data_IF_920446320547
#
_entry.id   IF_920446320547
#
_cell.length_a   1.000
_cell.length_b   1.000
_cell.length_c   1.000
_cell.angle_alpha   90.00
_cell.angle_beta   90.00
_cell.angle_gamma   90.00
#
_symmetry.space_group_name_H-M   'P 1'
#
loop_
_entity.id
_entity.type
_entity.pdbx_description
1 polymer ?
#
# COMPACT_ATOMS: atom_id res chain seq x y z
N UNK A 1 13.81 12.29 -7.38
CA UNK A 1 13.26 11.36 -5.63
C UNK A 1 12.03 11.78 -6.19
N UNK A 2 11.14 10.47 -6.70
CA UNK A 2 9.62 10.15 -6.63
C UNK A 2 8.67 10.49 -5.26
N UNK A 3 7.99 11.42 -5.02
CA UNK A 3 7.40 11.67 -3.70
C UNK A 3 6.01 11.25 -3.71
N UNK A 4 5.41 10.35 -2.86
CA UNK A 4 3.48 10.37 -2.62
C UNK A 4 3.68 11.42 -1.80
N UNK A 5 2.52 12.25 -2.31
CA UNK A 5 1.52 13.17 -1.68
C UNK A 5 0.31 12.38 -1.27
N UNK A 6 -0.14 12.79 0.09
CA UNK A 6 -1.35 13.02 0.68
C UNK A 6 -2.88 12.58 -0.13
N UNK A 7 -2.77 13.47 -1.39
CA UNK A 7 -3.93 12.57 -2.08
C UNK A 7 -3.74 11.41 -2.99
N UNK A 8 -2.52 11.03 -3.34
CA UNK A 8 -2.34 9.47 -3.73
C UNK A 8 -2.53 8.41 -2.86
N UNK A 9 -1.85 9.25 -1.19
CA UNK A 9 -2.52 8.00 -0.49
C UNK A 9 -3.81 8.14 0.00
N UNK A 10 -4.60 8.78 -0.17
CA UNK A 10 -5.73 8.85 -0.10
C UNK A 10 -6.63 8.39 -1.43
N UNK A 11 -6.27 8.61 -2.56
CA UNK A 11 -6.65 7.62 -4.08
C UNK A 11 -6.40 5.94 -3.82
N UNK A 12 -5.04 5.74 -3.23
CA UNK A 12 -4.88 4.28 -3.50
C UNK A 12 -5.88 3.46 -2.59
N UNK A 13 -5.98 4.30 -1.15
CA UNK A 13 -6.69 3.74 -0.57
C UNK A 13 -8.58 3.95 -0.56
N UNK A 14 -8.52 4.34 -1.49
CA UNK A 14 -10.30 4.11 -2.39
C UNK A 14 -10.00 3.42 -2.97
N UNK A 15 -8.91 3.12 -3.69
CA UNK A 15 -8.39 1.87 -4.19
C UNK A 15 -8.83 0.05 -3.82
N UNK A 16 -8.42 0.62 -2.57
CA UNK A 16 -8.41 -0.66 -2.11
C UNK A 16 -9.50 -1.14 -1.34
N UNK A 17 -10.35 -0.03 -0.85
CA UNK A 17 -11.42 0.26 -0.74
C UNK A 17 -12.60 -0.58 -1.63
N UNK A 18 -12.48 -0.15 -2.88
CA UNK A 18 -13.44 -0.44 -4.17
C UNK A 18 -12.93 -1.82 -4.55
N UNK A 19 -11.83 -1.99 -4.53
CA UNK A 19 -11.29 -3.61 -4.46
C UNK A 19 -11.86 -4.56 -3.19
N UNK A 20 -12.93 -3.99 -2.13
CA UNK A 20 -12.94 -4.60 -0.89
C UNK A 20 -11.40 -5.54 -0.40
N UNK A 21 -10.59 -4.85 -0.34
CA UNK A 21 -9.30 -5.30 -0.18
C UNK A 21 -9.35 -5.01 1.46
N UNK A 22 -9.82 -5.36 2.54
CA UNK A 22 -9.09 -5.00 4.00
C UNK A 22 -7.97 -4.06 4.51
N UNK A 23 -7.64 -3.44 3.73
CA UNK A 23 -5.62 -2.52 3.74
C UNK A 23 -5.74 -1.32 3.92
N UNK A 24 -5.08 -0.49 4.53
CA UNK A 24 -4.95 1.19 4.19
C UNK A 24 -3.55 1.23 4.26
N UNK A 25 -3.01 1.74 3.23
CA UNK A 25 -1.52 2.44 3.32
C UNK A 25 -1.46 3.92 3.47
N UNK A 26 -0.10 3.79 4.83
CA UNK A 26 -0.17 4.75 5.40
C UNK A 26 1.67 5.06 4.75
N UNK A 27 1.77 6.51 5.32
CA UNK A 27 2.83 7.07 4.80
C UNK A 27 3.67 7.32 6.37
N UNK A 28 5.11 6.55 6.81
CA UNK A 28 6.21 6.92 7.20
C UNK A 28 7.22 7.72 6.20
N UNK A 29 7.50 8.99 6.99
CA UNK A 29 8.68 9.70 6.63
C UNK A 29 9.58 8.55 8.15
N UNK A 30 10.59 8.50 7.42
CA UNK A 30 12.35 8.26 7.79
C UNK A 30 13.07 8.89 7.57
N UNK A 31 14.14 9.73 8.45
CA UNK A 31 14.96 10.21 7.98
C UNK A 31 15.96 10.12 6.90
N UNK A 32 15.73 11.06 5.56
CA UNK A 32 16.53 10.44 4.34
C UNK A 32 15.62 9.98 3.08
N UNK A 33 14.38 9.77 3.21
CA UNK A 33 13.35 9.76 2.25
C UNK A 33 11.76 9.27 2.76
N UNK A 34 10.97 9.16 1.80
CA UNK A 34 9.32 8.44 2.03
C UNK A 34 9.14 6.80 1.80
N UNK A 35 9.00 6.23 3.37
CA UNK A 35 8.81 4.99 2.93
C UNK A 35 7.44 4.84 2.97
N UNK A 36 6.50 3.78 2.89
CA UNK A 36 4.74 3.56 2.96
C UNK A 36 4.59 1.80 3.46
N UNK A 37 3.69 1.97 4.18
CA UNK A 37 3.23 0.67 4.67
C UNK A 37 1.93 -0.43 4.56
N UNK A 38 1.43 -1.06 3.95
CA UNK A 38 0.59 -1.71 4.11
C UNK A 38 -0.37 -1.92 5.74
N UNK A 39 -1.47 -1.60 6.42
CA UNK A 39 -1.71 -1.33 7.20
C UNK A 39 -3.04 -2.79 6.85
N UNK A 40 -2.86 -3.79 7.66
CA UNK A 40 -4.02 -4.68 7.44
C UNK A 40 -5.55 -4.42 8.25
N UNK A 41 -6.66 -4.23 8.34
CA UNK A 41 -7.38 -3.94 8.94
C UNK A 41 -7.99 -4.94 9.77
N UNK A 42 -7.45 -5.46 11.05
CA UNK A 42 -7.59 -6.49 11.98
C UNK A 42 -9.35 -6.52 11.74
N UNK A 43 -9.41 -5.98 12.09
CA UNK A 43 -11.55 -5.72 12.80
C UNK A 43 -12.56 -5.76 11.42
N UNK A 44 -12.11 -5.88 10.19
CA UNK A 44 -12.45 -6.29 8.75
C UNK A 44 -12.59 -7.34 8.52
N UNK A 45 -11.20 -8.06 9.27
CA UNK A 45 -10.69 -9.56 9.10
C UNK A 45 -11.36 -10.29 9.97
N UNK A 46 -12.70 -10.59 10.21
CA UNK A 46 -13.03 -11.70 10.87
C UNK A 46 -12.65 -12.81 10.62
N UNK A 47 -12.09 -12.97 9.83
CA UNK A 47 -11.84 -14.89 9.26
C UNK A 47 -10.76 -14.85 8.01
N UNK A 48 -10.17 -13.71 7.64
CA UNK A 48 -9.17 -14.22 6.62
C UNK A 48 -7.61 -14.40 6.93
N UNK A 49 -6.96 -15.16 6.38
CA UNK A 49 -5.14 -15.23 6.51
C UNK A 49 -4.67 -13.78 6.27
N UNK A 50 -3.87 -12.77 6.89
CA UNK A 50 -3.46 -11.67 7.04
C UNK A 50 -2.47 -11.61 5.71
N UNK A 51 -1.86 -12.40 5.38
CA UNK A 51 -0.84 -13.16 4.21
C UNK A 51 -1.67 -12.87 3.01
N UNK A 52 -2.65 -13.75 2.90
CA UNK A 52 -3.85 -13.24 1.79
C UNK A 52 -4.44 -11.75 1.21
N UNK A 53 -4.37 -11.04 2.27
CA UNK A 53 -5.02 -9.86 2.33
C UNK A 53 -3.95 -8.70 1.97
N UNK A 54 -2.56 -8.99 2.11
CA UNK A 54 -1.53 -8.64 1.80
C UNK A 54 -0.92 -8.68 1.08
N UNK A 55 -1.38 -9.91 0.39
CA UNK A 55 -0.91 -10.11 -0.99
C UNK A 55 -1.92 -9.20 -2.21
N UNK A 56 -3.00 -9.57 -1.76
CA UNK A 56 -4.32 -8.52 -2.56
C UNK A 56 -3.62 -7.25 -2.77
N UNK A 57 -3.59 -6.66 -1.31
CA UNK A 57 -3.32 -5.03 -1.61
C UNK A 57 -1.86 -4.47 -1.89
N UNK A 58 -0.98 -5.10 -1.85
CA UNK A 58 0.33 -5.33 -2.86
C UNK A 58 -0.20 -5.54 -4.47
N UNK A 59 -0.64 -6.53 -4.62
CA UNK A 59 -1.42 -6.29 -6.48
C UNK A 59 -2.16 -5.05 -6.55
N UNK A 60 -2.77 -4.31 -5.70
CA UNK A 60 -3.20 -3.32 -5.61
C UNK A 60 -2.70 -2.08 -5.60
N UNK A 61 -1.93 -1.79 -4.94
CA UNK A 61 -1.15 -0.66 -4.44
C UNK A 61 -0.21 -0.49 -6.07
N UNK A 62 0.77 -1.72 -6.23
CA UNK A 62 1.26 -2.36 -7.66
C UNK A 62 1.07 -1.36 -8.86
N UNK A 63 -0.11 -2.33 -9.09
CA UNK A 63 -0.98 -1.37 -10.17
C UNK A 63 -1.35 0.19 -10.24
N UNK A 64 -1.96 0.43 -8.96
CA UNK A 64 -2.06 2.19 -8.71
C UNK A 64 -0.94 2.73 -9.15
N UNK A 65 -0.14 2.62 -8.94
CA UNK A 65 1.24 3.26 -9.05
C UNK A 65 2.38 3.32 -10.13
N UNK A 66 1.72 1.69 -11.11
CA UNK A 66 2.59 1.77 -12.14
C UNK A 66 1.67 1.91 -13.29
N UNK A 67 0.37 2.25 -13.14
CA UNK A 67 -0.42 3.38 -14.01
C UNK A 67 -0.08 5.10 -13.18
N UNK A 68 0.68 4.85 -13.05
CA UNK A 68 1.42 6.44 -13.02
C UNK A 68 2.71 6.75 -13.28
N UNK A 69 3.29 5.62 -13.77
CA UNK A 69 4.75 5.79 -14.15
C UNK A 69 5.53 5.71 -12.89
N UNK A 70 4.89 5.06 -11.57
CA UNK A 70 6.25 5.40 -10.51
C UNK A 70 6.22 3.86 -9.85
N UNK A 71 6.73 2.75 -10.65
CA UNK A 71 6.64 1.59 -9.71
C UNK A 71 7.15 1.30 -8.62
N UNK A 72 6.50 0.17 -7.37
CA UNK A 72 7.06 0.16 -6.34
C UNK A 72 7.74 -0.75 -5.72
N UNK A 73 8.62 -0.56 -4.96
CA UNK A 73 9.63 -2.19 -4.62
C UNK A 73 9.07 -2.36 -3.23
N UNK A 74 8.59 -2.95 -3.16
CA UNK A 74 8.20 -3.85 -1.56
C UNK A 74 9.66 -4.48 -0.85
N UNK A 75 9.77 -4.53 0.40
CA UNK A 75 10.77 -5.10 1.38
C UNK A 75 10.48 -6.59 1.32
N UNK A 76 10.94 -6.93 1.82
CA UNK A 76 11.41 -8.89 2.07
C UNK A 76 9.63 -9.32 2.99
N UNK A 77 9.88 -8.31 3.76
CA UNK A 77 8.45 -9.20 4.63
C UNK A 77 6.97 -8.76 3.68
N UNK A 78 7.34 -7.74 2.31
CA UNK A 78 6.00 -7.08 1.54
C UNK A 78 5.31 -6.12 2.34
N UNK A 79 5.23 -5.67 3.46
CA UNK A 79 4.59 -4.66 4.18
C UNK A 79 4.86 -3.41 4.12
N UNK A 80 6.23 -2.99 4.00
CA UNK A 80 5.96 -2.02 3.26
C UNK A 80 6.88 -1.67 2.23
N UNK A 81 6.82 -0.63 1.68
CA UNK A 81 7.74 -0.20 0.14
C UNK A 81 7.88 1.35 -0.23
N UNK A 82 8.33 1.28 -1.49
CA UNK A 82 9.02 2.49 -1.64
C UNK A 82 9.12 2.70 -3.14
N UNK A 83 8.90 4.34 -4.21
CA UNK A 83 8.31 4.23 -5.39
C UNK A 83 9.90 4.28 -5.85
N UNK A 84 10.45 2.95 -7.02
CA UNK A 84 11.41 2.95 -7.37
C UNK A 84 11.80 3.83 -9.12
#
# INVERSE_FOLDING_TARGET
MKVVNILEIADVNETLLNAGVPARVRLRDACGGQSLWVEVSREAVAEKDDDAVLAAAREVVSSYFAGRSKPVAFDEDGKSFRLA
#
